data_IF_114310725519
#
_entry.id   IF_114310725519
#
_cell.length_a   1.000
_cell.length_b   1.000
_cell.length_c   1.000
_cell.angle_alpha   90.00
_cell.angle_beta   90.00
_cell.angle_gamma   90.00
#
_symmetry.space_group_name_H-M   'P 1'
#
loop_
_entity.id
_entity.type
_entity.pdbx_description
1 polymer ?
#
# COMPACT_ATOMS: atom_id res chain seq x y z
N UNK A 1 -10.38 9.97 9.69
CA UNK A 1 -9.11 10.21 9.98
C UNK A 1 -8.43 9.07 9.91
N UNK A 2 -7.16 8.63 9.25
CA UNK A 2 -6.47 7.65 9.40
C UNK A 2 -5.64 7.83 10.91
N UNK A 3 -5.72 6.94 11.83
CA UNK A 3 -5.30 7.18 13.41
C UNK A 3 -4.37 6.88 13.10
N UNK A 4 -3.28 7.95 13.34
CA UNK A 4 -1.21 7.48 13.54
C UNK A 4 -1.38 6.44 14.86
N UNK A 5 -1.26 5.42 14.34
CA UNK A 5 -0.73 4.51 15.40
C UNK A 5 0.47 4.72 16.04
N UNK A 6 0.11 4.61 17.33
CA UNK A 6 1.03 5.24 18.17
C UNK A 6 2.15 4.07 18.45
N UNK A 7 1.77 2.95 18.25
CA UNK A 7 2.71 1.83 18.51
C UNK A 7 2.92 0.93 17.40
N UNK A 8 4.13 0.57 16.71
CA UNK A 8 4.47 -0.52 16.20
C UNK A 8 3.90 -1.48 15.70
N UNK A 9 3.12 -2.61 14.89
CA UNK A 9 2.56 -3.56 14.81
C UNK A 9 3.64 -4.78 14.75
N UNK A 10 3.65 -5.64 15.83
CA UNK A 10 4.65 -7.00 15.15
C UNK A 10 3.71 -7.88 14.70
N UNK A 11 4.53 -8.03 13.26
CA UNK A 11 4.54 -8.96 12.44
C UNK A 11 4.61 -10.02 12.49
N UNK A 12 4.32 -11.11 12.24
CA UNK A 12 4.80 -12.57 11.83
C UNK A 12 5.35 -13.49 10.35
N UNK A 13 6.58 -13.15 9.98
CA UNK A 13 6.88 -13.30 8.90
C UNK A 13 6.10 -14.92 8.31
N UNK A 14 5.17 -15.44 7.80
CA UNK A 14 4.50 -16.09 7.15
C UNK A 14 5.59 -17.27 6.70
N UNK A 15 6.97 -17.08 5.70
CA UNK A 15 7.82 -17.88 5.28
C UNK A 15 9.18 -18.32 6.46
N UNK A 16 9.50 -17.60 6.99
CA UNK A 16 10.51 -17.49 7.94
C UNK A 16 10.17 -17.61 9.28
N UNK A 17 9.38 -17.19 9.85
CA UNK A 17 8.79 -17.44 11.13
C UNK A 17 8.96 -16.15 12.34
N UNK A 18 10.21 -15.57 11.48
CA UNK A 18 10.84 -13.96 12.14
C UNK A 18 9.45 -13.25 12.76
N UNK A 19 9.46 -12.60 14.09
CA UNK A 19 9.12 -11.08 14.52
C UNK A 19 9.63 -9.87 13.56
N UNK A 20 8.80 -9.13 13.23
CA UNK A 20 9.47 -8.17 12.78
C UNK A 20 8.17 -6.88 13.07
N UNK A 21 8.80 -5.62 13.65
CA UNK A 21 7.97 -4.09 14.06
C UNK A 21 7.51 -3.61 12.69
N UNK A 22 6.39 -3.33 12.07
CA UNK A 22 6.44 -2.19 11.43
C UNK A 22 5.74 -0.95 11.91
N UNK A 23 6.61 0.30 11.61
CA UNK A 23 6.02 1.48 12.22
C UNK A 23 5.41 2.10 10.75
N UNK A 24 4.18 1.63 11.21
CA UNK A 24 3.36 2.18 9.76
C UNK A 24 3.49 3.95 9.65
N UNK A 25 3.89 4.73 10.72
CA UNK A 25 4.22 6.18 10.87
C UNK A 25 5.26 6.38 9.64
N UNK A 26 6.59 5.18 10.23
CA UNK A 26 7.52 6.28 9.79
C UNK A 26 7.85 5.52 8.09
N UNK A 27 6.59 4.57 7.38
CA UNK A 27 6.57 4.39 6.26
C UNK A 27 5.98 5.29 5.44
N UNK A 28 4.69 6.08 6.12
CA UNK A 28 4.04 7.72 5.59
C UNK A 28 5.30 8.75 5.68
N UNK A 29 6.05 8.72 6.62
CA UNK A 29 6.88 9.59 6.61
C UNK A 29 7.88 9.51 5.56
N UNK A 30 8.62 8.46 5.03
CA UNK A 30 9.54 8.44 4.17
C UNK A 30 8.75 8.57 3.01
N UNK A 31 7.61 7.96 2.82
CA UNK A 31 7.06 7.99 1.65
C UNK A 31 6.77 9.57 0.94
N UNK A 32 6.24 10.37 1.84
CA UNK A 32 5.67 11.83 1.88
C UNK A 32 7.55 12.57 1.86
N UNK A 33 8.32 12.15 2.58
CA UNK A 33 9.44 12.84 1.77
C UNK A 33 10.18 12.68 0.66
N UNK A 34 9.88 11.09 0.18
CA UNK A 34 10.19 10.88 -1.31
C UNK A 34 9.70 11.37 -2.51
N UNK A 35 7.78 12.11 -1.88
CA UNK A 35 7.25 12.77 -2.76
C UNK A 35 7.63 13.94 -2.68
N UNK A 36 8.31 14.57 -1.95
CA UNK A 36 8.67 16.33 -1.80
C UNK A 36 10.11 16.48 -2.81
N UNK A 37 11.10 15.25 -2.00
CA UNK A 37 11.95 15.04 -2.96
C UNK A 37 11.77 15.23 -4.92
N UNK A 38 11.35 14.02 -4.96
CA UNK A 38 10.95 13.69 -6.22
C UNK A 38 9.93 15.49 -7.15
N UNK A 39 9.43 16.13 -6.26
CA UNK A 39 8.82 17.28 -6.81
C UNK A 39 9.90 18.50 -6.67
N UNK A 40 10.68 18.27 -5.97
CA UNK A 40 11.96 19.30 -5.84
C UNK A 40 12.68 19.25 -7.40
N UNK A 41 13.03 17.63 -7.50
CA UNK A 41 13.57 17.53 -8.67
C UNK A 41 13.00 17.71 -9.96
N UNK A 42 12.03 17.16 -10.22
CA UNK A 42 11.19 17.58 -11.33
C UNK A 42 11.32 19.42 -11.38
N UNK A 43 11.41 19.66 -10.72
CA UNK A 43 11.18 21.26 -10.44
C UNK A 43 12.55 22.09 -11.45
N UNK A 44 13.78 21.45 -10.55
CA UNK A 44 14.90 21.60 -10.71
C UNK A 44 14.72 21.21 -12.03
N UNK A 45 14.60 20.22 -13.39
CA UNK A 45 14.75 19.90 -14.46
C UNK A 45 13.68 20.55 -15.22
N UNK A 46 12.82 20.94 -14.70
CA UNK A 46 11.59 21.97 -15.60
C UNK A 46 12.94 23.60 -15.65
N UNK A 47 13.44 24.06 -14.42
CA UNK A 47 14.19 24.92 -14.38
C UNK A 47 15.31 24.97 -15.09
N UNK A 48 15.80 24.15 -15.17
CA UNK A 48 17.28 23.80 -15.82
C UNK A 48 16.92 23.93 -17.50
N UNK A 49 15.74 23.12 -17.77
CA UNK A 49 15.27 23.14 -19.72
C UNK A 49 14.86 24.98 -19.66
N UNK A 50 14.36 25.46 -18.92
CA UNK A 50 14.11 26.56 -18.88
C UNK A 50 15.52 27.60 -19.34
N UNK A 51 16.39 27.49 -18.74
CA UNK A 51 17.35 28.42 -18.73
C UNK A 51 18.08 27.84 -19.53
N UNK A 52 18.58 26.36 -19.78
CA UNK A 52 19.26 25.57 -20.92
C UNK A 52 18.31 25.57 -22.26
N UNK A 53 17.60 25.97 -22.82
CA UNK A 53 16.99 25.64 -23.96
C UNK A 53 17.30 24.80 -25.28
N UNK A 54 18.47 25.27 -25.38
CA UNK A 54 19.05 24.50 -26.46
C UNK A 54 20.09 23.31 -26.08
N UNK A 55 20.39 23.91 -25.02
CA UNK A 55 21.63 22.36 -24.25
C UNK A 55 21.52 22.05 -23.02
N UNK A 56 20.14 21.49 -22.63
CA UNK A 56 19.60 21.20 -21.53
C UNK A 56 20.40 19.70 -21.37
N UNK A 57 20.14 19.17 -22.36
CA UNK A 57 20.61 17.63 -22.33
C UNK A 57 21.98 17.45 -22.01
N UNK A 58 22.83 18.38 -20.72
CA UNK A 58 23.89 18.01 -20.24
C UNK A 58 24.20 17.16 -19.11
N UNK A 59 25.51 16.76 -18.80
CA UNK A 59 25.47 15.65 -17.82
C UNK A 59 24.32 16.29 -16.38
N UNK A 60 24.75 17.44 -16.39
CA UNK A 60 23.61 17.27 -14.56
C UNK A 60 22.33 16.99 -15.09
N UNK A 61 21.71 17.28 -16.83
CA UNK A 61 19.87 16.69 -16.84
C UNK A 61 19.94 15.27 -16.80
N UNK A 62 20.95 14.48 -17.08
CA UNK A 62 20.89 13.40 -17.39
C UNK A 62 21.02 12.80 -15.71
N UNK A 63 22.10 13.02 -14.68
CA UNK A 63 22.30 12.34 -13.64
C UNK A 63 20.87 13.06 -12.57
N UNK A 64 19.85 14.29 -13.04
CA UNK A 64 18.71 14.18 -12.40
C UNK A 64 17.65 13.63 -12.77
N UNK A 65 17.56 13.46 -13.99
CA UNK A 65 16.72 12.27 -14.59
C UNK A 65 17.05 10.99 -14.12
N UNK A 66 18.06 10.13 -14.50
CA UNK A 66 18.28 9.27 -13.23
C UNK A 66 18.02 9.15 -11.70
N UNK A 67 18.53 10.21 -11.20
CA UNK A 67 17.48 10.64 -9.34
C UNK A 67 16.24 10.25 -9.57
N UNK A 68 15.43 11.09 -10.84
CA UNK A 68 14.41 11.03 -10.70
C UNK A 68 14.01 9.37 -10.79
N UNK A 69 14.39 8.92 -11.62
CA UNK A 69 13.97 7.45 -11.98
C UNK A 69 14.29 6.43 -10.69
N UNK A 70 15.24 6.19 -9.97
CA UNK A 70 15.49 5.58 -8.93
C UNK A 70 14.51 6.58 -7.89
N UNK A 71 14.43 7.43 -7.65
CA UNK A 71 13.42 7.78 -6.18
C UNK A 71 11.87 7.66 -6.62
N UNK A 72 11.66 7.60 -8.06
CA UNK A 72 10.37 6.93 -8.45
C UNK A 72 10.00 5.53 -8.16
N UNK A 73 10.95 5.07 -8.09
CA UNK A 73 11.17 3.44 -8.46
C UNK A 73 11.34 2.73 -6.91
N UNK A 74 11.35 3.56 -5.91
CA UNK A 74 11.68 3.39 -4.30
C UNK A 74 10.49 3.99 -4.24
N UNK A 75 9.97 4.82 -3.68
CA UNK A 75 8.78 5.16 -4.41
C UNK A 75 7.36 4.25 -4.25
N UNK A 76 7.24 3.84 -5.18
CA UNK A 76 6.80 2.04 -5.95
C UNK A 76 6.79 1.50 -5.00
N UNK A 77 8.07 0.95 -4.44
CA UNK A 77 8.44 -0.30 -3.88
C UNK A 77 7.73 -0.28 -2.39
N UNK A 78 7.48 0.90 -1.89
CA UNK A 78 7.20 1.55 -0.69
C UNK A 78 6.21 1.87 -0.44
N UNK A 79 5.20 2.05 -1.58
CA UNK A 79 3.70 2.01 -1.96
C UNK A 79 3.29 0.53 -1.44
N UNK A 80 3.94 -0.65 -2.28
CA UNK A 80 3.61 -2.26 -2.80
C UNK A 80 3.83 -2.36 -1.21
N UNK A 81 5.23 -2.23 -0.65
CA UNK A 81 5.10 -2.90 0.32
C UNK A 81 4.30 -2.64 1.68
N UNK A 82 3.58 -0.74 1.51
CA UNK A 82 2.48 -0.87 2.57
C UNK A 82 1.61 -1.39 2.13
N UNK A 83 1.08 -1.34 0.80
CA UNK A 83 -0.20 -2.45 0.45
C UNK A 83 -0.22 -3.45 0.87
N UNK A 84 0.75 -4.29 1.22
CA UNK A 84 0.97 -6.13 1.35
C UNK A 84 1.25 -5.87 3.10
N UNK A 85 1.75 -4.56 3.93
CA UNK A 85 1.58 -4.73 5.20
C UNK A 85 0.08 -4.32 5.77
N UNK A 86 -0.46 -3.79 5.05
CA UNK A 86 -1.87 -3.08 5.42
C UNK A 86 -2.61 -4.52 5.21
N UNK A 87 -3.03 -5.59 3.93
CA UNK A 87 -3.37 -6.77 4.25
C UNK A 87 -3.29 -7.95 5.15
N UNK A 88 -1.53 -7.88 5.48
CA UNK A 88 -1.12 -8.88 6.75
C UNK A 88 -1.56 -8.42 7.85
N UNK A 89 -1.50 -7.14 8.01
CA UNK A 89 -1.92 -6.73 9.36
C UNK A 89 -3.72 -7.01 9.87
N UNK A 90 -4.86 -6.78 8.64
CA UNK A 90 -5.94 -7.49 8.88
C UNK A 90 -6.19 -8.56 8.95
N UNK A 91 -5.06 -9.54 8.29
CA UNK A 91 -5.14 -10.94 8.42
C UNK A 91 -5.36 -11.56 9.65
N UNK A 92 -3.52 -10.74 10.15
CA UNK A 92 -3.21 -11.05 11.90
C UNK A 92 -4.26 -10.60 12.57
N UNK A 93 -4.86 -9.53 12.15
CA UNK A 93 -6.21 -9.31 13.10
C UNK A 93 -7.37 -9.96 13.53
N UNK A 94 -7.43 -10.62 12.06
CA UNK A 94 -9.05 -11.39 12.26
C UNK A 94 -8.34 -13.06 13.14
N UNK A 95 -7.09 -13.54 12.70
CA UNK A 95 -6.63 -14.36 13.55
C UNK A 95 -6.83 -14.68 15.20
N UNK A 96 -6.48 -13.29 15.46
CA UNK A 96 -6.45 -12.72 16.49
C UNK A 96 -7.78 -12.59 17.59
N UNK A 97 -8.54 -11.86 16.55
CA UNK A 97 -10.10 -11.91 16.91
C UNK A 97 -10.51 -13.21 16.87
N UNK A 98 -10.34 -14.02 15.59
CA UNK A 98 -10.93 -15.55 15.93
C UNK A 98 -10.73 -16.35 17.24
N UNK A 99 -9.52 -15.87 17.55
CA UNK A 99 -9.14 -16.76 18.93
C UNK A 99 -9.50 -16.20 19.92
N UNK A 100 -9.81 -14.62 20.33
CA UNK A 100 -10.76 -14.12 21.57
C UNK A 100 -12.07 -14.80 21.67
N UNK A 101 -13.04 -15.02 19.94
CA UNK A 101 -14.09 -15.12 20.25
C UNK A 101 -13.90 -16.76 20.55
N UNK A 102 -13.60 -17.62 19.82
CA UNK A 102 -13.51 -18.86 20.57
C UNK A 102 -12.67 -18.95 22.15
N UNK A 103 -12.05 -18.29 22.87
CA UNK A 103 -12.16 -18.45 24.48
C UNK A 103 -13.17 -18.09 24.77
N UNK A 104 -13.92 -16.78 24.13
CA UNK A 104 -15.00 -16.78 24.98
C UNK A 104 -16.34 -17.20 24.96
N UNK A 105 -16.91 -17.88 23.94
CA UNK A 105 -18.07 -18.33 23.46
C UNK A 105 -17.80 -19.88 23.12
N UNK A 106 -16.42 -20.15 22.94
CA UNK A 106 -16.41 -21.64 22.73
C UNK A 106 -16.46 -22.15 21.23
N UNK A 107 -15.47 -23.52 21.09
CA UNK A 107 -15.48 -23.13 19.81
C UNK A 107 -16.44 -24.08 18.78
N UNK A 108 -17.65 -24.32 19.72
CA UNK A 108 -19.01 -24.42 19.10
C UNK A 108 -19.49 -23.39 18.40
N UNK A 109 -19.71 -22.49 19.21
CA UNK A 109 -20.08 -21.30 18.51
C UNK A 109 -19.40 -20.55 17.83
N UNK A 110 -18.38 -20.42 17.95
CA UNK A 110 -17.35 -19.77 17.09
C UNK A 110 -17.42 -20.20 15.24
N UNK A 111 -17.56 -21.59 15.45
CA UNK A 111 -17.93 -22.15 13.98
C UNK A 111 -19.11 -21.99 13.38
N UNK A 112 -20.14 -21.68 13.89
CA UNK A 112 -21.19 -21.17 13.61
C UNK A 112 -21.35 -19.74 13.23
N UNK A 113 -20.57 -18.90 13.94
CA UNK A 113 -20.76 -17.47 13.13
C UNK A 113 -19.47 -17.67 12.27
N UNK A 114 -18.72 -18.17 12.25
CA UNK A 114 -17.60 -18.62 10.80
C UNK A 114 -18.60 -18.48 9.96
N UNK A 115 -19.30 -19.71 10.08
CA UNK A 115 -20.12 -20.42 8.80
C UNK A 115 -21.65 -19.51 8.64
N UNK A 116 -21.84 -18.39 9.06
CA UNK A 116 -23.14 -17.42 8.66
C UNK A 116 -22.27 -16.48 8.20
N UNK A 117 -20.75 -15.91 8.84
CA UNK A 117 -20.12 -15.22 8.10
C UNK A 117 -19.09 -15.68 6.21
N UNK A 118 -19.40 -16.58 6.55
CA UNK A 118 -19.43 -17.29 4.56
C UNK A 118 -20.44 -17.10 3.82
N UNK A 119 -21.64 -17.61 4.60
CA UNK A 119 -22.60 -17.51 3.86
C UNK A 119 -23.45 -16.00 3.18
N UNK A 120 -23.11 -14.81 4.71
CA UNK A 120 -23.32 -13.72 4.02
C UNK A 120 -22.28 -12.70 2.96
N UNK A 121 -21.03 -13.61 3.04
CA UNK A 121 -20.10 -13.44 1.93
C UNK A 121 -20.54 -13.47 0.63
N UNK A 122 -21.08 -14.70 0.77
CA UNK A 122 -21.74 -15.32 -0.92
C UNK A 122 -22.44 -14.07 -1.39
N UNK A 123 -23.61 -13.31 -0.64
CA UNK A 123 -23.93 -12.34 -0.88
C UNK A 123 -23.57 -11.34 -1.22
N UNK A 124 -22.25 -10.80 -0.82
CA UNK A 124 -21.82 -9.71 -1.25
C UNK A 124 -20.27 -9.84 -2.58
N UNK A 125 -20.04 -11.18 -2.85
CA UNK A 125 -19.42 -11.30 -4.36
C UNK A 125 -20.67 -10.55 -5.14
N UNK A 126 -20.27 -8.82 -5.55
CA UNK A 126 -20.23 -8.42 -6.68
C UNK A 126 -18.90 -8.96 -7.86
N UNK A 127 -20.09 -9.76 -8.67
CA UNK A 127 -19.75 -10.41 -9.83
C UNK A 127 -18.62 -9.59 -10.53
N UNK A 128 -17.66 -9.49 -10.39
CA UNK A 128 -16.46 -9.05 -11.20
C UNK A 128 -15.70 -9.53 -12.21
N UNK A 129 -16.07 -10.49 -12.81
CA UNK A 129 -16.35 -11.22 -14.12
C UNK A 129 -16.98 -10.75 -15.56
N UNK A 130 -18.37 -10.06 -14.77
CA UNK A 130 -18.95 -9.67 -15.87
C UNK A 130 -19.24 -8.09 -16.10
N UNK A 131 -18.01 -6.90 -16.25
CA UNK A 131 -17.59 -5.80 -16.08
C UNK A 131 -17.72 -5.87 -18.22
N UNK A 132 -18.90 -5.75 -18.64
CA UNK A 132 -19.06 -5.50 -19.67
C UNK A 132 -19.26 -3.82 -19.98
N UNK A 133 -18.14 -3.65 -20.65
CA UNK A 133 -17.97 -1.88 -21.11
C UNK A 133 -18.65 -1.79 -22.47
N UNK A 134 -19.77 -1.63 -21.97
CA UNK A 134 -20.40 -0.72 -23.33
C UNK A 134 -20.11 0.62 -23.73
N UNK A 135 -19.51 0.86 -24.03
CA UNK A 135 -19.19 2.19 -24.41
C UNK A 135 -20.27 2.43 -25.59
N UNK A 136 -21.12 3.55 -24.76
CA UNK A 136 -22.56 3.89 -25.42
C UNK A 136 -21.74 4.93 -26.52
N UNK A 137 -21.40 4.73 -27.74
CA UNK A 137 -21.44 5.67 -28.93
C UNK A 137 -22.42 6.06 -29.55
N UNK A 138 -23.06 7.14 -28.60
CA UNK A 138 -24.60 7.67 -29.03
C UNK A 138 -23.86 8.95 -29.18
N UNK A 139 -24.63 9.38 -31.33
CA UNK A 139 -24.80 10.09 -31.83
C UNK A 139 -23.57 10.63 -33.05
#
# INVERSE_FOLDING_TARGET
MELKQTKPIHLRCPKSGYDFSYNTNHIEEEIDKLKCEITSIRNQITQHKIQYTKTYHDEWYRRAQAALTSKNAQLQQLKKARKATAVEIQLQTNIIFKQLVEQKLGKEETLKLIKEAEEQMIYYNWDMATQKFTRFEGA
#
